data_IF_811025171349
#
_entry.id   IF_811025171349
#
_cell.length_a   1.000
_cell.length_b   1.000
_cell.length_c   1.000
_cell.angle_alpha   90.00
_cell.angle_beta   90.00
_cell.angle_gamma   90.00
#
_symmetry.space_group_name_H-M   'P 1'
#
loop_
_entity.id
_entity.type
_entity.pdbx_description
1 polymer ?
#
# COMPACT_ATOMS: atom_id res chain seq x y z
N UNK A 1 -4.17 49.59 -1.26
CA UNK A 1 -3.35 48.70 -0.36
C UNK A 1 -2.28 49.48 0.91
N UNK A 2 -2.72 48.76 1.70
CA UNK A 2 -1.65 49.54 3.07
C UNK A 2 0.11 48.68 2.72
N UNK A 3 0.95 49.51 2.21
CA UNK A 3 1.71 48.63 1.63
C UNK A 3 2.76 48.84 2.71
N UNK A 4 2.64 48.94 4.18
CA UNK A 4 3.36 48.44 5.26
C UNK A 4 2.79 48.12 6.42
N UNK A 5 3.40 46.84 7.44
CA UNK A 5 3.14 47.01 8.50
C UNK A 5 3.38 47.97 9.88
N UNK A 6 2.57 48.61 10.45
CA UNK A 6 2.68 49.50 11.32
C UNK A 6 2.17 48.88 12.45
N UNK A 7 3.52 49.42 13.41
CA UNK A 7 2.98 49.47 14.76
C UNK A 7 3.48 50.39 15.53
N UNK A 8 2.59 49.96 16.51
CA UNK A 8 2.27 51.55 17.60
C UNK A 8 2.31 51.27 18.67
N UNK A 9 3.50 51.57 19.52
CA UNK A 9 3.28 51.38 21.05
C UNK A 9 3.95 50.13 20.81
N UNK A 10 4.82 49.33 20.78
CA UNK A 10 5.11 47.75 21.02
C UNK A 10 6.45 47.98 21.93
N UNK A 11 5.84 47.55 23.42
CA UNK A 11 6.04 47.53 24.71
C UNK A 11 6.58 46.20 25.39
N UNK A 12 6.73 44.89 24.75
CA UNK A 12 6.61 43.98 25.28
C UNK A 12 8.50 43.70 25.55
N UNK A 13 8.35 42.94 26.74
CA UNK A 13 9.83 42.59 27.35
C UNK A 13 10.09 43.66 27.64
N UNK A 14 11.71 43.92 26.66
CA UNK A 14 12.26 45.64 26.62
C UNK A 14 12.21 46.62 26.41
N UNK A 15 10.94 46.26 24.80
CA UNK A 15 10.92 47.50 24.38
C UNK A 15 9.92 48.81 24.93
N UNK A 16 10.31 50.05 24.57
CA UNK A 16 10.42 51.13 25.25
C UNK A 16 9.22 52.03 24.59
N UNK A 17 7.96 51.42 24.62
CA UNK A 17 6.84 52.37 24.00
C UNK A 17 7.11 52.56 22.02
N UNK A 18 7.55 51.59 21.42
CA UNK A 18 8.14 51.90 20.16
C UNK A 18 7.16 52.16 19.17
N UNK A 19 7.61 52.61 17.92
CA UNK A 19 6.77 53.26 16.92
C UNK A 19 7.71 52.58 15.90
N UNK A 20 6.89 52.00 14.57
CA UNK A 20 7.93 51.03 13.30
C UNK A 20 7.09 50.58 12.12
N UNK A 21 7.46 51.44 10.83
CA UNK A 21 6.60 51.06 9.77
C UNK A 21 7.79 50.28 9.13
N UNK A 22 7.11 48.93 9.10
CA UNK A 22 7.84 47.91 8.18
C UNK A 22 7.19 47.79 6.87
N UNK A 23 8.08 47.67 5.63
CA UNK A 23 7.89 48.13 4.01
C UNK A 23 7.29 46.38 3.82
N UNK A 24 6.00 46.22 3.45
CA UNK A 24 5.79 45.02 2.92
C UNK A 24 6.27 44.33 1.47
N UNK A 25 6.33 43.54 1.85
CA UNK A 25 6.45 42.36 0.10
C UNK A 25 8.55 42.95 0.42
N UNK A 26 8.93 43.11 1.38
CA UNK A 26 10.62 42.89 1.21
C UNK A 26 11.20 42.19 1.73
N UNK A 27 12.58 41.93 1.67
CA UNK A 27 13.54 41.22 3.05
C UNK A 27 13.56 42.46 3.83
N UNK A 28 12.90 42.07 5.28
CA UNK A 28 13.33 43.28 6.26
C UNK A 28 14.08 42.58 7.03
N UNK A 29 15.59 42.93 7.62
CA UNK A 29 16.34 42.65 8.80
C UNK A 29 16.35 42.99 9.90
N UNK A 30 16.32 42.76 11.19
CA UNK A 30 16.20 43.31 12.22
C UNK A 30 17.77 43.07 12.69
N UNK A 31 18.41 44.24 12.65
CA UNK A 31 20.04 44.18 13.57
C UNK A 31 19.88 45.31 14.74
N UNK A 32 20.87 44.82 15.74
CA UNK A 32 21.52 45.23 16.81
C UNK A 32 22.18 44.49 17.93
N UNK A 33 22.36 44.93 18.62
CA UNK A 33 23.77 44.22 20.04
C UNK A 33 22.43 43.54 20.91
N UNK A 34 23.38 41.96 21.36
CA UNK A 34 22.82 41.17 22.23
C UNK A 34 21.66 42.00 23.05
N UNK A 35 20.33 41.27 23.46
CA UNK A 35 19.15 42.01 24.52
C UNK A 35 18.91 43.08 23.90
N UNK A 36 18.71 43.92 22.72
CA UNK A 36 18.32 44.75 22.13
C UNK A 36 16.95 45.06 21.64
N UNK A 37 16.09 43.92 21.97
CA UNK A 37 14.62 43.59 21.82
C UNK A 37 14.64 43.16 20.40
N UNK A 38 14.90 42.88 19.95
CA UNK A 38 14.55 42.17 18.28
C UNK A 38 13.96 41.05 18.26
N UNK A 39 14.50 40.35 19.16
CA UNK A 39 13.57 38.92 19.35
C UNK A 39 12.34 39.53 19.94
N UNK A 40 12.02 40.35 20.89
CA UNK A 40 11.08 40.84 21.39
C UNK A 40 10.38 41.27 20.39
N UNK A 41 10.53 42.40 19.56
CA UNK A 41 10.14 42.56 18.26
C UNK A 41 9.67 41.63 17.61
N UNK A 42 10.35 41.00 16.51
CA UNK A 42 10.22 40.25 16.24
C UNK A 42 9.15 38.40 16.10
N UNK A 43 9.60 37.88 17.55
CA UNK A 43 8.77 36.72 17.42
C UNK A 43 7.74 37.05 18.66
N UNK A 44 7.83 37.56 19.98
CA UNK A 44 7.00 37.99 21.02
C UNK A 44 6.12 39.11 20.27
N UNK A 45 6.22 40.04 19.74
CA UNK A 45 5.21 40.75 18.92
C UNK A 45 4.63 40.42 17.69
N UNK A 46 5.31 40.36 16.82
CA UNK A 46 4.95 40.51 15.34
C UNK A 46 4.56 39.21 15.03
N UNK A 47 5.50 38.04 15.42
CA UNK A 47 4.78 36.67 14.85
C UNK A 47 3.49 36.18 15.92
N UNK A 48 4.08 36.60 16.97
CA UNK A 48 2.79 36.40 18.27
C UNK A 48 1.92 36.90 17.69
N UNK A 49 1.56 37.75 17.36
CA UNK A 49 0.53 38.92 16.78
C UNK A 49 -0.36 38.10 15.86
N UNK A 50 0.45 37.93 14.34
CA UNK A 50 0.15 37.55 12.81
C UNK A 50 -0.53 36.17 13.44
N UNK A 51 0.10 35.35 13.93
CA UNK A 51 -0.42 33.59 14.54
C UNK A 51 -1.46 34.07 15.46
N UNK A 52 -1.83 34.31 16.01
CA UNK A 52 -2.61 34.86 16.55
C UNK A 52 -3.90 35.54 16.13
N UNK A 53 -4.15 36.58 15.51
CA UNK A 53 -5.03 36.70 14.49
C UNK A 53 -5.44 35.42 13.50
N UNK A 54 -4.54 35.18 13.01
CA UNK A 54 -5.18 34.14 12.30
C UNK A 54 -5.60 32.12 12.48
N UNK A 55 -5.16 32.41 13.42
CA UNK A 55 -5.85 31.40 14.63
C UNK A 55 -6.93 31.51 15.18
N UNK A 56 -7.56 33.02 15.22
CA UNK A 56 -8.57 33.53 16.21
C UNK A 56 -9.73 33.53 15.03
N UNK A 57 -9.25 33.45 13.38
CA UNK A 57 -10.30 33.28 12.36
C UNK A 57 -10.28 32.06 12.21
N UNK A 58 -9.69 30.96 12.81
CA UNK A 58 -10.28 29.54 12.02
C UNK A 58 -10.95 28.97 12.66
N UNK A 59 -11.69 29.08 14.01
CA UNK A 59 -12.94 28.42 14.34
C UNK A 59 -12.93 29.29 16.11
N UNK A 60 -14.81 29.24 16.24
CA UNK A 60 -15.18 29.77 17.76
C UNK A 60 -14.76 28.87 19.02
N UNK A 61 -14.30 27.61 18.38
CA UNK A 61 -13.52 26.95 19.50
C UNK A 61 -11.92 27.60 19.33
N UNK A 62 -11.33 27.29 18.49
CA UNK A 62 -10.31 27.83 18.77
C UNK A 62 -9.69 29.14 19.40
N UNK A 63 -10.67 30.27 19.53
CA UNK A 63 -11.04 31.21 20.31
C UNK A 63 -10.90 31.22 21.68
N UNK A 64 -11.40 30.17 22.02
CA UNK A 64 -11.28 29.91 23.69
C UNK A 64 -9.88 29.69 24.08
N UNK A 65 -9.06 28.80 23.19
CA UNK A 65 -8.18 28.47 23.71
C UNK A 65 -6.84 29.32 23.99
N UNK A 66 -7.12 30.39 23.01
CA UNK A 66 -6.37 31.45 22.49
C UNK A 66 -6.45 32.79 23.84
N UNK A 67 -7.57 33.10 24.51
CA UNK A 67 -7.86 33.73 25.42
C UNK A 67 -6.85 32.81 26.74
N UNK A 68 -6.10 32.15 26.36
CA UNK A 68 -5.01 31.51 27.57
C UNK A 68 -4.05 32.26 27.15
N UNK A 69 -4.02 32.71 26.09
CA UNK A 69 -2.20 32.86 25.75
C UNK A 69 -1.78 34.16 25.94
N UNK A 70 -1.02 34.79 26.31
CA UNK A 70 -0.62 36.16 26.35
C UNK A 70 -0.52 36.58 25.53
N UNK A 71 -1.32 38.12 25.25
CA UNK A 71 -1.33 38.99 24.31
C UNK A 71 -0.14 39.92 24.12
N UNK A 72 0.83 40.16 23.13
CA UNK A 72 1.75 41.13 23.46
C UNK A 72 1.08 42.63 23.52
N UNK A 73 2.32 42.85 24.71
CA UNK A 73 1.84 44.54 25.04
C UNK A 73 2.21 45.52 24.02
N UNK A 74 1.02 45.65 22.76
CA UNK A 74 1.20 46.71 21.76
C UNK A 74 0.13 47.10 21.61
N UNK A 75 0.06 48.46 21.63
CA UNK A 75 -1.52 49.61 21.54
C UNK A 75 -2.18 48.88 20.19
N UNK A 76 -1.36 49.23 18.64
CA UNK A 76 -2.07 48.76 17.41
C UNK A 76 -1.18 48.26 16.44
N UNK A 77 -1.11 47.31 15.91
CA UNK A 77 -0.62 46.42 14.78
C UNK A 77 -1.57 46.94 13.32
N UNK A 78 -0.72 47.42 12.24
CA UNK A 78 -2.11 47.52 11.02
C UNK A 78 -1.35 46.56 9.78
N UNK A 79 -2.00 46.03 9.01
CA UNK A 79 -1.26 45.71 7.54
C UNK A 79 -0.46 44.34 8.43
N UNK A 80 -0.84 43.98 9.19
CA UNK A 80 -0.24 42.39 9.46
C UNK A 80 -0.47 41.45 8.96
N UNK A 81 0.43 40.10 8.43
CA UNK A 81 -0.33 39.00 7.39
C UNK A 81 -0.01 37.99 8.65
N UNK A 82 -0.71 36.73 8.34
CA UNK A 82 -0.44 35.75 8.88
C UNK A 82 1.24 34.88 9.08
N UNK A 83 1.65 35.09 10.55
CA UNK A 83 2.94 34.86 10.34
C UNK A 83 3.50 33.42 10.92
N UNK A 84 4.26 33.06 10.17
CA UNK A 84 5.04 31.77 10.33
C UNK A 84 6.58 31.86 10.94
N UNK A 85 7.02 31.50 12.05
CA UNK A 85 8.55 31.31 12.76
C UNK A 85 8.92 30.46 11.91
N UNK A 86 10.40 30.77 11.70
CA UNK A 86 11.59 29.66 11.08
C UNK A 86 12.79 29.74 12.58
N UNK A 87 12.48 28.88 13.66
CA UNK A 87 13.68 28.96 14.38
C UNK A 87 14.36 27.89 14.41
N UNK A 88 15.83 27.80 14.24
CA UNK A 88 16.50 26.66 15.23
C UNK A 88 16.86 26.45 16.27
N UNK A 89 15.12 25.98 17.03
CA UNK A 89 14.77 24.98 18.05
C UNK A 89 14.61 23.77 17.61
N UNK A 90 15.40 23.01 19.20
CA UNK A 90 15.33 21.69 18.78
C UNK A 90 14.49 21.04 18.08
N UNK A 91 14.56 19.96 16.66
CA UNK A 91 13.50 19.83 16.15
C UNK A 91 13.29 18.31 17.55
N UNK A 92 11.97 17.96 17.17
CA UNK A 92 11.48 16.87 17.67
C UNK A 92 12.18 16.03 17.74
N UNK A 93 12.22 15.03 19.27
CA UNK A 93 13.85 14.04 19.42
C UNK A 93 13.42 12.80 19.46
N UNK A 94 11.99 12.98 18.63
CA UNK A 94 11.36 11.18 18.66
C UNK A 94 12.34 10.55 17.67
N UNK A 95 13.22 9.40 18.28
CA UNK A 95 13.67 8.35 17.59
C UNK A 95 13.01 7.43 16.01
N UNK A 96 12.03 7.91 16.09
CA UNK A 96 11.11 7.55 14.89
C UNK A 96 11.20 8.96 13.71
N UNK A 97 11.47 10.00 14.38
CA UNK A 97 11.65 10.95 13.08
C UNK A 97 13.10 11.02 12.33
N UNK A 98 12.74 10.90 10.87
CA UNK A 98 13.93 11.30 9.97
C UNK A 98 13.92 12.22 9.15
N UNK A 99 15.06 12.66 8.22
CA UNK A 99 14.68 13.95 7.30
C UNK A 99 13.30 13.58 6.47
N UNK A 100 13.32 12.24 6.18
CA UNK A 100 12.22 11.97 5.06
C UNK A 100 10.88 12.35 5.93
N UNK A 101 10.64 11.63 6.78
CA UNK A 101 9.62 11.67 7.71
C UNK A 101 9.09 13.63 7.74
N UNK A 102 10.09 14.12 8.09
CA UNK A 102 9.94 15.61 8.79
C UNK A 102 9.80 16.39 7.26
N UNK A 103 9.99 15.96 5.64
CA UNK A 103 10.40 16.88 4.59
C UNK A 103 9.08 16.09 4.05
N UNK A 104 8.08 15.16 4.35
CA UNK A 104 7.45 14.31 3.81
C UNK A 104 7.65 13.53 2.81
N UNK A 105 9.19 13.53 2.12
CA UNK A 105 9.47 12.79 1.31
C UNK A 105 9.18 11.44 1.07
N UNK A 106 9.34 10.85 2.73
CA UNK A 106 9.21 9.15 2.52
C UNK A 106 7.59 9.09 2.35
N UNK A 107 6.94 9.72 2.56
CA UNK A 107 5.47 10.03 2.20
C UNK A 107 5.26 9.49 0.89
N UNK A 108 5.79 10.08 -0.05
CA UNK A 108 5.95 10.45 -1.51
C UNK A 108 6.36 8.76 -2.03
N UNK A 109 7.64 8.57 -1.06
CA UNK A 109 8.15 7.11 -1.44
C UNK A 109 7.32 6.26 -1.35
N UNK A 110 6.80 6.23 -0.46
CA UNK A 110 5.61 5.42 0.32
C UNK A 110 4.57 4.77 -1.25
N UNK A 111 4.16 5.82 -1.30
CA UNK A 111 3.67 6.03 -2.60
C UNK A 111 3.96 5.75 -3.81
N UNK A 112 4.77 6.19 -3.95
CA UNK A 112 5.79 5.30 -5.63
C UNK A 112 6.02 3.92 -5.39
N UNK A 113 6.52 3.05 -4.13
CA UNK A 113 6.69 1.91 -3.81
C UNK A 113 5.18 1.05 -4.10
N UNK A 114 4.18 1.69 -3.49
CA UNK A 114 2.86 1.25 -3.54
C UNK A 114 2.88 1.08 -4.94
N UNK A 115 2.86 2.29 -5.62
CA UNK A 115 1.97 2.24 -7.06
C UNK A 115 2.60 1.84 -8.54
N UNK A 116 4.47 1.82 -8.28
CA UNK A 116 5.18 1.59 -9.39
C UNK A 116 6.51 0.37 -8.42
N UNK A 117 5.95 0.10 -7.61
CA UNK A 117 7.49 -1.02 -7.24
C UNK A 117 6.79 -2.87 -7.45
N UNK A 118 7.14 -2.93 -8.37
CA UNK A 118 7.26 -4.54 -9.02
C UNK A 118 7.69 -5.23 -7.56
N UNK A 119 6.80 -6.55 -6.63
CA UNK A 119 7.40 -7.25 -5.96
C UNK A 119 8.18 -8.14 -6.09
N UNK A 120 9.02 -8.80 -5.24
CA UNK A 120 9.78 -10.01 -4.86
C UNK A 120 9.65 -11.05 -4.30
N UNK A 121 9.46 -12.09 -5.02
CA UNK A 121 9.74 -13.49 -3.50
C UNK A 121 11.02 -13.66 -3.10
N UNK A 122 11.25 -13.54 -1.19
CA UNK A 122 12.53 -13.19 -0.99
C UNK A 122 12.89 -14.56 -1.12
N UNK A 123 13.02 -15.81 -1.69
CA UNK A 123 13.44 -16.91 -1.48
C UNK A 123 13.66 -17.58 -2.75
N UNK A 124 13.42 -17.08 -3.98
CA UNK A 124 13.19 -17.07 -4.90
C UNK A 124 13.91 -15.80 -6.14
N UNK A 125 13.78 -14.63 -5.60
CA UNK A 125 13.99 -13.64 -6.18
C UNK A 125 13.18 -13.69 -8.12
N UNK A 126 11.94 -14.37 -8.46
CA UNK A 126 11.05 -13.63 -8.85
C UNK A 126 10.18 -12.78 -8.65
N UNK A 127 9.70 -11.61 -9.76
CA UNK A 127 9.16 -11.29 -9.49
C UNK A 127 7.60 -11.52 -9.69
N UNK A 128 6.71 -10.85 -8.28
CA UNK A 128 5.10 -11.43 -8.16
C UNK A 128 4.78 -10.37 -8.90
N UNK A 129 3.66 -11.10 -10.22
CA UNK A 129 3.10 -10.28 -10.65
C UNK A 129 1.08 -11.15 -10.62
N UNK A 130 0.43 -10.02 -10.20
CA UNK A 130 -1.14 -10.09 -10.17
C UNK A 130 -1.57 -10.08 -11.23
N UNK A 131 -1.95 -10.81 -12.48
CA UNK A 131 -2.90 -10.32 -13.21
C UNK A 131 -4.79 -10.83 -13.54
N UNK A 132 -5.23 -9.83 -13.64
CA UNK A 132 -6.42 -9.62 -13.46
C UNK A 132 -7.16 -11.24 -14.90
N UNK A 133 -8.57 -11.39 -14.22
CA UNK A 133 -8.95 -12.55 -15.26
C UNK A 133 -8.97 -11.99 -16.92
N UNK A 134 -9.45 -10.62 -17.09
CA UNK A 134 -8.70 -10.37 -18.48
C UNK A 134 -7.43 -10.67 -19.00
N UNK A 135 -6.83 -10.39 -18.16
CA UNK A 135 -5.42 -10.75 -18.74
C UNK A 135 -4.93 -12.45 -18.88
N UNK A 136 -5.34 -13.38 -18.03
CA UNK A 136 -5.32 -14.09 -18.02
C UNK A 136 -5.81 -14.73 -19.28
N UNK A 137 -7.26 -14.20 -19.66
CA UNK A 137 -8.28 -15.03 -20.59
C UNK A 137 -7.25 -14.48 -21.69
N UNK A 138 -7.25 -13.11 -22.06
CA UNK A 138 -5.93 -13.08 -22.98
C UNK A 138 -4.45 -13.52 -23.30
N UNK A 139 -4.06 -14.09 -22.13
CA UNK A 139 -2.77 -15.14 -22.70
C UNK A 139 -3.08 -16.10 -22.93
N UNK A 140 -4.25 -16.89 -22.44
CA UNK A 140 -4.76 -17.94 -23.36
C UNK A 140 -5.12 -17.93 -24.56
N UNK A 141 -5.65 -16.95 -24.72
CA UNK A 141 -6.00 -16.90 -26.40
C UNK A 141 -4.95 -16.06 -26.95
N UNK A 142 -3.68 -16.16 -26.77
CA UNK A 142 -2.62 -15.96 -27.47
C UNK A 142 -1.67 -17.28 -27.63
N UNK A 143 -2.54 -18.44 -27.10
CA UNK A 143 -2.23 -19.44 -27.42
C UNK A 143 -2.24 -20.52 -28.80
N UNK A 144 -1.60 -21.56 -29.87
CA UNK A 144 -2.17 -21.96 -30.74
C UNK A 144 -3.58 -22.15 -30.93
N UNK A 145 -4.17 -21.95 -32.18
CA UNK A 145 -6.05 -22.33 -32.15
C UNK A 145 -6.08 -23.67 -32.18
N UNK A 146 -7.35 -24.20 -31.66
CA UNK A 146 -7.41 -25.45 -31.00
C UNK A 146 -6.49 -26.58 -30.46
N UNK A 147 -5.72 -25.83 -29.87
CA UNK A 147 -5.28 -26.29 -28.86
C UNK A 147 -5.78 -26.68 -27.35
N UNK A 148 -5.70 -28.06 -27.07
CA UNK A 148 -6.76 -28.78 -25.84
C UNK A 148 -6.33 -28.10 -24.66
N UNK A 149 -6.75 -27.50 -24.10
CA UNK A 149 -6.45 -26.58 -22.61
C UNK A 149 -7.47 -27.00 -21.60
N UNK A 150 -6.94 -27.45 -19.88
CA UNK A 150 -7.57 -27.75 -18.85
C UNK A 150 -7.37 -26.51 -18.01
N UNK A 151 -8.18 -26.47 -17.62
CA UNK A 151 -8.04 -25.46 -16.35
C UNK A 151 -8.45 -25.63 -14.97
N UNK A 152 -7.66 -25.59 -14.21
CA UNK A 152 -7.60 -26.08 -12.93
C UNK A 152 -7.65 -25.36 -11.79
N UNK A 153 -7.88 -25.48 -10.93
CA UNK A 153 -8.32 -25.02 -9.11
C UNK A 153 -6.75 -25.49 -8.56
N UNK A 154 -5.72 -24.91 -7.78
CA UNK A 154 -4.75 -25.73 -7.61
C UNK A 154 -5.09 -25.65 -6.09
N UNK A 155 -5.28 -26.33 -5.32
CA UNK A 155 -6.50 -25.88 -3.82
C UNK A 155 -5.39 -26.96 -2.86
N UNK A 156 -5.02 -27.62 -3.69
CA UNK A 156 -3.60 -28.18 -2.19
C UNK A 156 -2.05 -28.32 -2.95
N UNK A 157 -1.08 -27.50 -2.24
CA UNK A 157 0.18 -27.55 -2.95
C UNK A 157 1.44 -28.62 -1.95
N UNK A 158 1.93 -29.50 -2.40
CA UNK A 158 3.15 -30.09 -1.48
C UNK A 158 2.34 -30.08 0.00
N UNK A 159 1.46 -30.39 0.31
CA UNK A 159 0.88 -30.54 1.77
C UNK A 159 0.85 -32.20 1.59
N UNK A 160 1.32 -32.41 3.37
CA UNK A 160 0.79 -33.41 3.96
C UNK A 160 -0.46 -33.48 5.07
N UNK A 161 -0.95 -34.73 4.44
CA UNK A 161 -2.36 -35.09 4.50
C UNK A 161 -3.59 -36.04 4.00
N UNK A 162 -4.48 -36.30 4.66
CA UNK A 162 -5.67 -37.89 3.57
C UNK A 162 -6.22 -36.88 2.67
N UNK A 163 -6.83 -35.38 3.19
CA UNK A 163 -7.58 -34.87 2.72
C UNK A 163 -9.11 -35.00 2.20
N UNK A 164 -10.01 -36.19 3.04
CA UNK A 164 -11.05 -36.71 2.32
C UNK A 164 -12.11 -35.97 2.83
N UNK A 165 -11.85 -34.99 3.95
CA UNK A 165 -13.07 -33.77 3.85
C UNK A 165 -13.01 -32.92 2.68
N UNK A 166 -11.62 -32.25 2.15
CA UNK A 166 -11.59 -31.47 1.18
C UNK A 166 -12.51 -32.08 -0.12
N UNK A 167 -12.56 -33.35 -0.48
CA UNK A 167 -13.12 -33.99 -1.51
C UNK A 167 -14.09 -33.84 -1.14
N UNK A 168 -14.92 -34.37 -0.11
CA UNK A 168 -16.20 -34.57 0.03
C UNK A 168 -16.84 -33.23 -0.12
N UNK A 169 -15.80 -32.32 0.34
CA UNK A 169 -16.81 -30.52 0.52
C UNK A 169 -16.88 -30.10 -0.92
N UNK A 170 -15.47 -30.46 -2.24
CA UNK A 170 -15.38 -30.42 -3.60
C UNK A 170 -16.52 -31.11 -3.91
N UNK A 171 -16.73 -32.68 -3.66
CA UNK A 171 -17.78 -33.74 -4.41
C UNK A 171 -19.28 -32.41 -4.29
N UNK A 172 -19.41 -32.09 -2.89
CA UNK A 172 -20.89 -31.56 -2.40
C UNK A 172 -20.82 -29.96 -3.61
N UNK A 173 -19.93 -29.48 -3.84
CA UNK A 173 -20.03 -28.12 -4.74
C UNK A 173 -19.73 -28.91 -6.48
N UNK A 174 -20.06 -30.19 -6.69
CA UNK A 174 -20.34 -30.65 -8.23
C UNK A 174 -18.96 -30.78 -8.94
N UNK A 175 -17.30 -30.98 -8.30
CA UNK A 175 -16.84 -31.25 -8.68
C UNK A 175 -16.47 -32.74 -9.04
N UNK A 176 -16.35 -33.12 -10.59
CA UNK A 176 -16.43 -34.64 -10.27
C UNK A 176 -15.29 -35.11 -10.65
N UNK A 177 -14.19 -34.38 -11.15
CA UNK A 177 -12.34 -34.37 -11.67
C UNK A 177 -11.66 -33.76 -10.62
N UNK A 178 -10.33 -34.62 -10.30
CA UNK A 178 -9.63 -34.05 -9.78
C UNK A 178 -8.38 -34.44 -10.30
N UNK A 179 -7.07 -33.52 -10.50
CA UNK A 179 -5.47 -34.00 -10.60
C UNK A 179 -4.76 -34.18 -9.34
N UNK A 180 -4.16 -35.48 -9.37
CA UNK A 180 -3.46 -35.42 -7.88
C UNK A 180 -2.31 -35.64 -8.35
N UNK A 181 -0.95 -35.55 -7.46
CA UNK A 181 0.27 -35.35 -7.52
C UNK A 181 0.64 -36.10 -5.86
N UNK A 182 0.83 -37.09 -6.13
CA UNK A 182 1.15 -37.96 -4.58
C UNK A 182 3.08 -38.53 -5.10
N UNK A 183 3.98 -38.22 -4.28
CA UNK A 183 5.10 -38.42 -4.04
C UNK A 183 6.21 -37.24 -3.71
N UNK A 184 6.85 -37.61 -2.54
CA UNK A 184 7.77 -36.95 -2.07
C UNK A 184 7.91 -37.42 -0.61
N UNK A 185 9.22 -38.12 -1.65
CA UNK A 185 10.42 -39.28 -0.84
C UNK A 185 11.74 -39.22 -1.54
N UNK A 186 12.50 -38.98 -1.59
CA UNK A 186 13.97 -38.97 -2.45
C UNK A 186 14.26 -39.46 -3.59
N UNK A 187 13.43 -40.48 -4.63
CA UNK A 187 13.98 -41.09 -5.63
C UNK A 187 12.62 -40.67 -6.91
N UNK A 188 11.32 -40.14 -6.60
CA UNK A 188 10.21 -40.77 -7.16
C UNK A 188 9.31 -38.73 -7.52
N UNK A 189 9.70 -38.58 -8.10
CA UNK A 189 8.41 -37.51 -8.73
C UNK A 189 7.16 -37.39 -9.68
N UNK A 190 6.04 -38.57 -8.73
CA UNK A 190 4.98 -39.11 -9.19
C UNK A 190 4.53 -38.03 -10.25
N UNK A 191 4.22 -38.79 -11.33
CA UNK A 191 3.23 -38.31 -12.75
C UNK A 191 1.81 -37.60 -12.06
N UNK A 192 1.36 -36.99 -12.52
CA UNK A 192 0.02 -36.27 -12.29
C UNK A 192 -0.98 -37.49 -12.67
N UNK A 193 -2.23 -37.78 -11.87
CA UNK A 193 -2.56 -38.63 -12.45
C UNK A 193 -3.95 -37.73 -12.26
N UNK A 194 -5.20 -38.04 -13.54
CA UNK A 194 -6.60 -37.48 -13.37
C UNK A 194 -7.38 -38.53 -13.26
N UNK A 195 -7.93 -38.33 -12.13
CA UNK A 195 -8.66 -39.31 -11.30
C UNK A 195 -10.44 -38.87 -11.47
N UNK A 196 -11.36 -39.57 -11.23
CA UNK A 196 -12.74 -39.34 -10.98
C UNK A 196 -13.17 -39.39 -9.61
N UNK A 197 -13.77 -38.70 -9.09
CA UNK A 197 -14.63 -38.25 -7.81
C UNK A 197 -14.97 -39.82 -7.57
N UNK A 198 -15.67 -40.68 -8.17
CA UNK A 198 -16.49 -41.96 -7.54
C UNK A 198 -15.06 -43.02 -7.43
N UNK A 199 -13.61 -42.46 -8.15
CA UNK A 199 -12.60 -43.14 -7.97
C UNK A 199 -11.14 -42.88 -7.35
N UNK A 200 -11.44 -41.92 -6.32
CA UNK A 200 -10.32 -41.47 -5.71
C UNK A 200 -9.06 -42.45 -4.75
N UNK A 201 -8.06 -42.25 -5.03
CA UNK A 201 -7.13 -42.94 -4.25
C UNK A 201 -6.87 -42.55 -2.77
N UNK A 202 -6.75 -43.73 -1.83
CA UNK A 202 -6.31 -43.08 -0.12
C UNK A 202 -4.76 -42.43 -0.54
N UNK A 203 -5.19 -41.21 0.16
CA UNK A 203 -3.70 -40.36 -0.15
C UNK A 203 -3.14 -41.04 1.36
N UNK A 204 -2.37 -40.96 1.73
CA UNK A 204 -1.32 -41.24 3.14
C UNK A 204 -1.32 -40.02 3.47
N UNK A 205 -0.80 -40.00 4.88
CA UNK A 205 -0.85 -38.83 5.93
C UNK A 205 0.35 -38.57 5.83
N UNK A 206 1.65 -39.13 5.57
CA UNK A 206 2.95 -38.80 5.78
C UNK A 206 3.37 -38.12 4.37
N UNK A 207 2.86 -38.15 3.25
CA UNK A 207 3.44 -37.94 1.94
C UNK A 207 2.90 -36.61 1.71
N UNK A 208 3.76 -36.11 0.98
CA UNK A 208 3.53 -34.59 0.21
C UNK A 208 2.26 -34.71 -1.37
N UNK A 209 1.57 -34.40 -1.00
CA UNK A 209 0.49 -34.12 -1.72
C UNK A 209 0.13 -32.72 -2.69
N UNK A 210 -0.10 -32.81 -3.69
CA UNK A 210 -0.84 -31.68 -4.68
C UNK A 210 -2.06 -31.91 -5.20
N UNK A 211 -3.27 -31.20 -5.01
CA UNK A 211 -4.34 -31.20 -5.88
C UNK A 211 -5.04 -30.11 -6.45
N UNK A 212 -5.08 -30.64 -7.29
CA UNK A 212 -5.89 -29.54 -8.77
C UNK A 212 -7.41 -29.71 -8.82
N UNK A 213 -7.99 -29.39 -8.80
CA UNK A 213 -9.55 -29.42 -8.75
C UNK A 213 -9.75 -28.94 -10.90
N UNK A 214 -10.20 -29.88 -11.54
CA UNK A 214 -10.68 -29.77 -12.67
C UNK A 214 -12.01 -28.72 -12.90
N UNK A 215 -11.82 -27.66 -13.27
CA UNK A 215 -12.41 -26.56 -13.79
C UNK A 215 -13.61 -26.99 -15.17
N UNK A 216 -12.48 -26.99 -16.10
CA UNK A 216 -12.95 -26.64 -17.69
C UNK A 216 -12.36 -27.38 -18.56
N UNK A 217 -12.11 -27.90 -19.32
CA UNK A 217 -11.64 -28.98 -20.27
C UNK A 217 -12.22 -28.09 -21.74
N UNK A 218 -11.62 -27.56 -22.17
CA UNK A 218 -11.67 -26.34 -23.54
C UNK A 218 -11.02 -26.52 -24.97
N UNK A 219 -10.78 -25.85 -26.11
CA UNK A 219 -10.42 -25.81 -26.81
C UNK A 219 -9.94 -24.42 -27.58
N UNK A 220 -9.34 -23.77 -27.77
CA UNK A 220 -8.88 -22.74 -27.98
C UNK A 220 -9.50 -21.93 -29.15
N UNK A 221 -10.65 -21.05 -29.17
CA UNK A 221 -11.34 -20.69 -30.48
C UNK A 221 -11.70 -19.49 -30.34
N UNK A 222 -12.22 -18.81 -31.25
CA UNK A 222 -12.24 -17.23 -31.08
C UNK A 222 -13.29 -16.79 -30.09
N UNK A 223 -14.74 -17.43 -29.67
CA UNK A 223 -15.56 -17.46 -29.25
C UNK A 223 -15.84 -18.06 -27.51
N UNK A 224 -14.36 -18.55 -27.07
CA UNK A 224 -14.58 -18.96 -25.54
C UNK A 224 -14.40 -18.26 -24.70
N UNK A 225 -14.22 -16.81 -25.23
CA UNK A 225 -13.34 -15.64 -24.14
C UNK A 225 -14.45 -15.56 -22.81
N UNK A 226 -15.70 -15.43 -22.58
CA UNK A 226 -16.46 -15.48 -21.93
C UNK A 226 -16.88 -16.73 -21.02
N UNK A 227 -16.20 -18.46 -21.70
CA UNK A 227 -16.13 -19.67 -20.99
C UNK A 227 -15.21 -19.10 -20.38
N UNK A 228 -13.84 -19.31 -21.24
CA UNK A 228 -12.57 -18.63 -20.27
C UNK A 228 -12.74 -17.97 -18.53
N UNK A 229 -13.23 -16.93 -18.67
CA UNK A 229 -13.75 -15.69 -17.95
C UNK A 229 -14.50 -16.29 -16.59
N UNK A 230 -15.23 -17.21 -16.53
CA UNK A 230 -16.29 -17.90 -16.16
C UNK A 230 -15.03 -19.13 -15.64
N UNK A 231 -14.41 -19.69 -16.10
CA UNK A 231 -13.72 -21.08 -15.64
C UNK A 231 -12.50 -20.39 -14.30
N UNK A 232 -11.87 -19.30 -15.70
CA UNK A 232 -10.83 -18.45 -13.82
C UNK A 232 -11.41 -17.96 -13.39
N UNK A 233 -12.53 -17.97 -12.88
CA UNK A 233 -13.10 -16.81 -11.76
C UNK A 233 -13.69 -18.08 -10.90
N UNK A 234 -13.99 -19.37 -11.47
CA UNK A 234 -14.56 -20.50 -10.64
C UNK A 234 -12.96 -20.99 -9.96
N UNK A 235 -12.00 -20.76 -10.48
CA UNK A 235 -10.79 -21.76 -10.30
C UNK A 235 -10.23 -20.80 -9.05
N UNK A 236 -10.37 -19.58 -9.27
CA UNK A 236 -9.36 -18.59 -8.43
C UNK A 236 -10.48 -18.67 -7.09
N UNK A 237 -11.79 -18.59 -7.55
CA UNK A 237 -12.69 -18.55 -6.33
C UNK A 237 -12.13 -20.08 -5.36
N UNK A 238 -11.75 -21.09 -6.15
CA UNK A 238 -11.72 -22.45 -5.19
C UNK A 238 -10.43 -22.67 -4.45
N UNK A 239 -9.03 -21.67 -5.15
CA UNK A 239 -7.57 -21.79 -4.97
C UNK A 239 -7.34 -20.49 -4.52
N UNK A 240 -8.04 -19.58 -3.92
CA UNK A 240 -7.75 -18.15 -2.83
C UNK A 240 -6.95 -17.67 -3.88
N UNK A 241 -7.25 -17.72 -4.78
CA UNK A 241 -6.30 -16.33 -5.84
C UNK A 241 -5.20 -16.77 -6.82
N UNK A 242 -5.64 -18.50 -7.20
CA UNK A 242 -4.74 -19.04 -7.88
C UNK A 242 -5.39 -19.79 -8.86
N UNK A 243 -4.66 -20.32 -10.06
CA UNK A 243 -5.43 -21.08 -11.21
C UNK A 243 -4.37 -21.34 -12.24
N UNK A 244 -4.54 -22.45 -13.01
CA UNK A 244 -3.50 -23.36 -13.72
C UNK A 244 -4.34 -23.49 -14.80
N UNK A 245 -3.40 -23.39 -16.03
CA UNK A 245 -3.62 -24.08 -17.08
C UNK A 245 -2.85 -24.81 -17.80
N UNK A 246 -3.12 -26.25 -18.63
CA UNK A 246 -2.28 -27.30 -18.81
C UNK A 246 -2.62 -27.35 -20.00
N UNK A 247 -1.95 -27.89 -20.92
CA UNK A 247 -1.83 -27.75 -22.59
C UNK A 247 -2.36 -29.74 -22.18
N UNK A 248 -2.74 -30.29 -23.08
CA UNK A 248 -3.40 -32.06 -22.77
C UNK A 248 -2.09 -32.28 -23.68
N UNK A 249 -1.98 -31.61 -24.91
CA UNK A 249 -0.98 -32.58 -25.88
C UNK A 249 0.13 -32.41 -25.57
N UNK A 250 0.85 -30.77 -25.17
CA UNK A 250 2.56 -30.89 -24.60
C UNK A 250 2.79 -31.36 -23.25
N UNK A 251 1.79 -31.38 -22.45
CA UNK A 251 1.74 -31.46 -20.55
C UNK A 251 2.34 -29.93 -20.27
N UNK A 252 2.55 -28.76 -20.98
CA UNK A 252 3.12 -27.57 -20.23
C UNK A 252 2.11 -27.00 -19.34
N UNK A 253 2.69 -26.52 -18.39
CA UNK A 253 1.78 -25.90 -17.06
C UNK A 253 2.12 -24.49 -17.28
N UNK A 254 0.79 -23.38 -16.88
CA UNK A 254 0.75 -22.26 -17.12
C UNK A 254 0.43 -22.01 -15.62
N UNK A 255 0.83 -21.23 -14.63
CA UNK A 255 0.11 -20.94 -13.15
C UNK A 255 -0.24 -19.54 -13.83
N UNK A 256 -1.34 -19.14 -13.35
CA UNK A 256 -1.74 -17.62 -12.66
C UNK A 256 -2.27 -17.46 -11.52
N UNK A 257 -1.93 -16.04 -10.83
CA UNK A 257 -2.51 -15.55 -9.49
C UNK A 257 -3.20 -14.28 -9.65
N UNK A 258 -4.42 -14.31 -9.20
CA UNK A 258 -4.80 -13.11 -8.77
C UNK A 258 -4.38 -11.99 -7.86
N UNK A 259 -3.49 -12.31 -7.38
CA UNK A 259 -2.84 -12.02 -6.01
C UNK A 259 -1.15 -11.97 -6.41
N UNK A 260 -0.29 -11.32 -5.32
CA UNK A 260 1.10 -11.27 -5.86
C UNK A 260 1.78 -12.70 -5.13
N UNK A 261 1.53 -13.57 -6.08
CA UNK A 261 2.45 -15.10 -5.51
C UNK A 261 3.21 -15.60 -6.05
N UNK A 262 3.81 -16.15 -5.23
CA UNK A 262 5.34 -16.51 -5.84
C UNK A 262 4.78 -18.17 -6.45
N UNK A 263 5.27 -18.53 -8.00
CA UNK A 263 4.57 -19.56 -8.81
C UNK A 263 5.22 -21.21 -7.75
N UNK A 264 6.47 -21.06 -7.13
CA UNK A 264 7.26 -22.02 -6.98
C UNK A 264 6.82 -22.26 -5.53
N UNK A 265 6.43 -21.01 -4.49
CA UNK A 265 5.96 -20.76 -3.02
C UNK A 265 4.99 -20.85 -2.70
N UNK A 266 4.24 -20.97 -1.69
CA UNK A 266 3.41 -20.35 -0.90
C UNK A 266 3.20 -18.88 -0.65
N UNK A 267 4.62 -18.05 -0.72
CA UNK A 267 4.69 -16.78 -0.63
C UNK A 267 4.08 -15.87 -1.80
N UNK A 268 2.89 -15.27 -1.00
CA UNK A 268 1.87 -14.19 -1.27
C UNK A 268 2.05 -12.96 -0.74
N UNK A 269 1.93 -11.85 -1.55
CA UNK A 269 1.65 -10.67 -0.89
C UNK A 269 0.10 -10.11 -1.25
N UNK A 270 -0.73 -9.57 -0.38
CA UNK A 270 -1.67 -8.59 -0.65
C UNK A 270 -1.39 -7.10 -1.70
N UNK A 271 -2.26 -6.63 -1.76
CA UNK A 271 -2.60 -5.07 -3.02
C UNK A 271 -0.87 -4.02 -2.02
N UNK A 272 -0.41 -3.85 -2.54
CA UNK A 272 0.75 -2.90 -2.45
C UNK A 272 0.14 -1.41 -2.01
N UNK A 273 -0.35 -1.42 -0.40
CA UNK A 273 -0.70 -0.32 -0.17
C UNK A 273 0.45 0.72 0.18
N UNK A 274 0.52 1.83 0.45
CA UNK A 274 1.63 3.11 0.94
C UNK A 274 1.88 2.38 2.49
N UNK A 275 0.59 1.70 3.11
CA UNK A 275 0.91 1.51 4.77
C UNK A 275 2.28 0.76 4.71
N UNK A 276 2.38 -0.56 3.95
CA UNK A 276 2.82 -1.67 4.35
C UNK A 276 4.68 -0.91 4.09
N UNK A 277 4.75 0.65 3.93
CA UNK A 277 6.06 0.76 3.36
C UNK A 277 6.45 1.58 4.94
N UNK A 278 5.72 1.78 5.74
CA UNK A 278 5.58 2.29 6.76
C UNK A 278 6.02 1.79 8.15
N UNK A 279 7.59 2.25 8.36
CA UNK A 279 7.65 2.00 9.64
C UNK A 279 6.98 2.63 11.13
N UNK A 280 6.36 3.48 10.79
CA UNK A 280 5.39 3.86 11.71
C UNK A 280 3.93 3.10 11.77
N UNK A 281 3.93 2.00 11.49
CA UNK A 281 2.76 1.51 11.12
C UNK A 281 2.65 0.01 11.64
N UNK A 282 2.13 -0.33 12.92
CA UNK A 282 2.80 -2.30 13.13
C UNK A 282 1.26 -2.30 12.25
N UNK A 283 2.12 -3.95 11.45
CA UNK A 283 1.69 -4.18 10.37
C UNK A 283 0.44 -5.60 11.16
#
# INVERSE_FOLDING_TARGET
MNNEIKIRGARTHNLKNINLDIPREKLVVLTGLSGSGKSSLAFDTLYAEGQRRYVESLSAYARQFLQLMEKPDVDVIEGLSPAISIEQKATSHNPRSTVGTVTEIHDYLRLLFARAGTPYCPDHDLALEAQSVSQMVDTVMAMPLDAKLMILAPVVSERKGEFVDLFENLQAQGFVRFRIRSGGGTSNAAKAEIVEADHLPQLKKNDKHSIEVVVDRIRVKEDIQQRLAESFETALRLADGKAMVVNMDSGEETIFSSKFACPICSYSLQELEPRLFSFNNPM
#
